data_IF_888031360423
#
_entry.id   IF_888031360423
#
_cell.length_a   1.000
_cell.length_b   1.000
_cell.length_c   1.000
_cell.angle_alpha   90.00
_cell.angle_beta   90.00
_cell.angle_gamma   90.00
#
_symmetry.space_group_name_H-M   'P 1'
#
loop_
_entity.id
_entity.type
_entity.pdbx_description
1 polymer ?
#
# COMPACT_ATOMS: atom_id res chain seq x y z
N UNK A 1 0.63 3.26 -49.49
CA UNK A 1 -0.20 3.04 -49.26
C UNK A 1 0.12 2.52 -48.35
N UNK A 2 -0.60 2.88 -46.34
CA UNK A 2 -0.47 2.38 -45.38
C UNK A 2 -1.39 0.94 -45.53
N UNK A 3 -1.39 -0.01 -44.60
CA UNK A 3 -2.42 -1.25 -43.90
C UNK A 3 -3.23 -0.43 -43.27
N UNK A 4 -4.29 -0.85 -42.64
CA UNK A 4 -5.09 -1.07 -41.88
C UNK A 4 -5.14 -2.07 -41.09
N UNK A 5 -5.73 -1.60 -39.49
CA UNK A 5 -5.40 -2.19 -38.17
C UNK A 5 -6.55 -3.39 -38.22
N UNK A 6 -6.44 -4.65 -38.48
CA UNK A 6 -7.37 -5.56 -38.51
C UNK A 6 -9.03 -5.35 -37.58
N UNK A 7 -9.69 -5.92 -37.96
CA UNK A 7 -11.37 -5.32 -37.31
C UNK A 7 -11.42 -6.11 -36.41
N UNK A 8 -10.51 -7.05 -35.61
CA UNK A 8 -10.72 -8.08 -34.65
C UNK A 8 -9.96 -7.38 -33.93
N UNK A 9 -9.09 -6.53 -34.09
CA UNK A 9 -7.85 -5.97 -33.00
C UNK A 9 -8.63 -4.55 -32.22
N UNK A 10 -9.24 -3.93 -33.08
CA UNK A 10 -10.30 -3.15 -33.01
C UNK A 10 -11.42 -3.61 -32.11
N UNK A 11 -12.04 -4.45 -32.43
CA UNK A 11 -13.19 -5.46 -31.47
C UNK A 11 -12.25 -5.70 -30.05
N UNK A 12 -11.29 -5.89 -29.52
CA UNK A 12 -10.64 -6.02 -28.44
C UNK A 12 -10.41 -5.03 -27.66
N UNK A 13 -9.94 -4.24 -28.68
CA UNK A 13 -9.48 -2.35 -28.28
C UNK A 13 -10.84 -2.06 -27.26
N UNK A 14 -11.64 -2.46 -28.28
CA UNK A 14 -13.05 -1.35 -27.61
C UNK A 14 -13.79 -2.74 -26.26
N UNK A 15 -13.58 -4.10 -26.28
CA UNK A 15 -14.02 -4.63 -25.37
C UNK A 15 -13.39 -3.99 -23.85
N UNK A 16 -11.96 -4.02 -24.43
CA UNK A 16 -10.93 -3.61 -23.15
C UNK A 16 -11.54 -2.13 -22.87
N UNK A 17 -11.59 -1.58 -23.09
CA UNK A 17 -12.46 -0.12 -23.20
C UNK A 17 -13.28 -0.01 -22.12
N UNK A 18 -14.47 -0.92 -22.86
CA UNK A 18 -15.74 -1.05 -22.01
C UNK A 18 -15.70 -1.88 -20.87
N UNK A 19 -14.47 -2.96 -20.67
CA UNK A 19 -14.49 -3.08 -19.46
C UNK A 19 -14.00 -2.26 -18.66
N UNK A 20 -13.17 -1.53 -18.54
CA UNK A 20 -12.45 -0.06 -17.74
C UNK A 20 -13.48 0.76 -17.71
N UNK A 21 -14.07 1.04 -18.38
CA UNK A 21 -15.22 2.23 -18.12
C UNK A 21 -16.19 1.80 -17.19
N UNK A 22 -16.96 0.62 -17.42
CA UNK A 22 -18.07 -0.06 -16.58
C UNK A 22 -17.73 -0.09 -15.13
N UNK A 23 -15.99 -1.13 -15.48
CA UNK A 23 -15.42 -0.84 -13.59
C UNK A 23 -15.02 0.39 -13.01
N UNK A 24 -14.87 1.60 -13.71
CA UNK A 24 -14.72 3.28 -12.95
C UNK A 24 -16.19 3.27 -12.59
N UNK A 25 -17.45 2.91 -13.14
CA UNK A 25 -18.59 3.25 -12.83
C UNK A 25 -19.23 2.11 -11.25
N UNK A 26 -18.98 0.67 -11.82
CA UNK A 26 -19.30 0.19 -10.93
C UNK A 26 -18.67 -0.68 -9.50
N UNK A 27 -17.38 -0.49 -9.88
CA UNK A 27 -16.16 -0.91 -9.32
C UNK A 27 -16.58 -2.37 -8.42
N UNK A 28 -16.44 -3.03 -9.02
CA UNK A 28 -16.96 -4.75 -9.42
C UNK A 28 -16.97 -5.03 -10.54
N UNK A 29 -16.81 -6.04 -11.23
CA UNK A 29 -16.77 -7.13 -12.09
C UNK A 29 -18.38 -7.52 -12.41
N UNK A 30 -18.71 -7.20 -11.00
CA UNK A 30 -20.77 -8.15 -11.58
C UNK A 30 -21.24 -7.54 -12.64
N UNK A 31 -20.83 -6.51 -13.24
CA UNK A 31 -21.24 -5.90 -14.68
C UNK A 31 -21.16 -6.69 -16.03
N UNK A 32 -20.44 -7.79 -15.46
CA UNK A 32 -20.26 -8.64 -16.62
C UNK A 32 -21.46 -9.60 -16.38
N UNK A 33 -22.14 -9.96 -15.33
CA UNK A 33 -22.97 -10.54 -15.37
C UNK A 33 -24.38 -9.78 -16.23
N UNK A 34 -24.36 -8.80 -16.52
CA UNK A 34 -25.34 -7.15 -16.98
C UNK A 34 -25.81 -7.66 -18.45
N UNK A 35 -26.89 -7.54 -18.95
CA UNK A 35 -27.32 -7.67 -20.10
C UNK A 35 -26.94 -6.33 -21.05
N UNK A 36 -27.11 -5.30 -20.27
CA UNK A 36 -26.61 -4.15 -20.42
C UNK A 36 -24.69 -3.91 -21.31
N UNK A 37 -24.10 -4.21 -20.35
CA UNK A 37 -22.95 -4.82 -20.81
C UNK A 37 -22.38 -5.10 -21.98
N UNK A 38 -23.10 -6.23 -22.25
CA UNK A 38 -22.69 -7.23 -23.57
C UNK A 38 -23.77 -6.63 -24.86
N UNK A 39 -24.51 -6.07 -24.22
CA UNK A 39 -25.80 -5.06 -25.36
C UNK A 39 -24.53 -3.94 -26.01
N UNK A 40 -24.07 -3.36 -25.15
CA UNK A 40 -22.78 -2.11 -25.29
C UNK A 40 -21.69 -2.71 -26.14
N UNK A 41 -21.44 -4.09 -26.07
CA UNK A 41 -20.27 -4.82 -26.54
C UNK A 41 -20.81 -5.15 -28.03
N UNK A 42 -22.02 -5.81 -28.29
CA UNK A 42 -22.45 -5.50 -29.19
C UNK A 42 -22.30 -4.74 -30.35
N UNK A 43 -23.22 -3.63 -29.78
CA UNK A 43 -23.19 -2.28 -30.44
C UNK A 43 -21.62 -1.80 -31.05
N UNK A 44 -20.89 -2.02 -30.09
CA UNK A 44 -18.95 -1.50 -30.51
C UNK A 44 -18.75 -2.56 -31.91
N UNK A 45 -19.20 -3.57 -31.28
CA UNK A 45 -18.77 -4.63 -32.38
C UNK A 45 -19.36 -4.32 -33.81
N UNK A 46 -20.73 -3.92 -34.26
CA UNK A 46 -21.58 -3.72 -35.14
C UNK A 46 -21.01 -2.48 -35.84
N UNK A 47 -20.36 -1.42 -34.83
CA UNK A 47 -19.47 0.19 -35.71
C UNK A 47 -18.73 -0.45 -35.51
N UNK A 48 -17.80 -0.96 -35.32
CA UNK A 48 -16.20 -1.24 -35.73
C UNK A 48 -16.68 -2.20 -37.20
N UNK A 49 -17.14 -3.09 -37.37
CA UNK A 49 -17.23 -3.74 -38.32
C UNK A 49 -17.89 -2.73 -40.18
N UNK A 50 -18.94 -1.41 -39.30
CA UNK A 50 -19.26 -0.83 -40.18
C UNK A 50 -18.16 0.20 -40.61
N UNK A 51 -17.07 0.96 -39.72
CA UNK A 51 -16.01 1.21 -39.87
C UNK A 51 -14.69 0.35 -40.59
N UNK A 52 -14.52 -0.81 -40.26
CA UNK A 52 -14.11 -1.86 -41.31
C UNK A 52 -14.34 -1.80 -42.84
N UNK A 53 -15.51 -1.57 -42.96
CA UNK A 53 -16.51 -1.63 -44.27
C UNK A 53 -16.01 -0.92 -45.29
N UNK A 54 -16.44 0.84 -44.92
CA UNK A 54 -16.03 1.81 -44.74
C UNK A 54 -14.81 2.07 -45.62
N UNK A 55 -13.52 1.60 -44.54
CA UNK A 55 -12.08 1.46 -44.96
C UNK A 55 -11.90 0.80 -46.06
N UNK A 56 -12.65 -0.10 -45.67
CA UNK A 56 -12.17 -1.38 -47.22
C UNK A 56 -12.78 -0.79 -48.79
N UNK A 57 -13.39 0.03 -48.81
CA UNK A 57 -14.03 1.18 -49.41
C UNK A 57 -13.37 2.00 -49.92
N UNK A 58 -12.68 2.50 -49.11
CA UNK A 58 -11.57 3.59 -49.09
C UNK A 58 -10.26 2.83 -49.41
N UNK A 59 -9.57 2.05 -49.43
CA UNK A 59 -8.27 1.04 -49.65
C UNK A 59 -9.02 0.81 -50.85
N UNK A 60 -10.24 -0.15 -51.35
CA UNK A 60 -9.98 0.03 -52.70
C UNK A 60 -9.77 1.15 -53.74
N UNK A 61 -10.73 2.55 -53.52
CA UNK A 61 -10.67 3.73 -53.68
C UNK A 61 -8.84 3.60 -54.29
N UNK A 62 -8.47 3.73 -53.15
CA UNK A 62 -7.18 4.61 -53.35
C UNK A 62 -6.21 3.33 -54.10
N UNK A 63 -6.04 2.36 -53.94
CA UNK A 63 -5.63 0.95 -54.86
C UNK A 63 -5.53 1.04 -55.76
N UNK A 64 -7.24 1.43 -56.61
CA UNK A 64 -7.28 1.79 -58.10
C UNK A 64 -6.20 3.27 -58.67
N UNK A 65 -6.17 3.91 -57.79
CA UNK A 65 -5.20 5.03 -58.17
C UNK A 65 -3.75 4.82 -58.21
N UNK A 66 -2.88 3.45 -57.61
CA UNK A 66 -1.96 3.25 -57.45
C UNK A 66 -1.20 2.78 -59.09
N UNK A 67 0.03 2.86 -59.24
CA UNK A 67 1.04 2.77 -60.63
C UNK A 67 1.28 1.00 -60.22
N UNK A 68 1.53 0.29 -61.34
CA UNK A 68 1.57 -1.03 -61.62
C UNK A 68 2.63 -1.39 -60.33
N UNK A 69 3.99 -0.74 -60.25
CA UNK A 69 5.20 -0.72 -59.20
C UNK A 69 4.34 -0.98 -57.85
N UNK A 70 3.47 0.20 -57.46
CA UNK A 70 3.10 0.11 -56.19
C UNK A 70 2.09 -0.83 -55.85
N UNK A 71 1.49 -1.27 -56.59
CA UNK A 71 0.05 -2.25 -56.66
C UNK A 71 1.01 -3.34 -55.85
N UNK A 72 1.95 -3.67 -56.72
CA UNK A 72 2.83 -4.91 -56.31
C UNK A 72 3.67 -5.03 -55.50
N UNK A 73 4.06 -3.76 -54.73
CA UNK A 73 4.71 -3.62 -53.57
C UNK A 73 3.57 -3.94 -52.13
N UNK A 74 2.43 -3.30 -53.10
CA UNK A 74 1.36 -3.16 -51.63
C UNK A 74 0.71 -4.38 -51.53
N UNK A 75 0.63 -5.64 -52.55
CA UNK A 75 0.20 -6.88 -52.08
C UNK A 75 1.28 -7.80 -51.68
N UNK A 76 2.65 -7.59 -51.72
CA UNK A 76 3.48 -8.28 -51.36
C UNK A 76 3.50 -7.62 -49.98
N UNK A 77 3.35 -6.83 -49.81
CA UNK A 77 3.54 -6.55 -47.91
C UNK A 77 2.05 -6.84 -47.59
N UNK A 78 0.97 -6.78 -48.19
CA UNK A 78 -0.62 -7.33 -47.90
C UNK A 78 -0.08 -8.99 -47.28
N UNK A 79 0.18 -9.50 -47.52
CA UNK A 79 0.54 -11.00 -47.56
C UNK A 79 1.61 -11.35 -45.72
N UNK A 80 1.68 -9.79 -45.42
CA UNK A 80 2.63 -10.02 -44.13
C UNK A 80 1.37 -10.26 -43.32
N UNK A 81 1.18 -11.18 -42.20
CA UNK A 81 0.50 -10.94 -41.10
C UNK A 81 0.54 -9.83 -40.07
N UNK A 82 -0.44 -9.39 -39.59
CA UNK A 82 -0.52 -8.10 -38.74
C UNK A 82 0.44 -8.05 -37.44
N UNK A 83 0.26 -8.94 -36.82
CA UNK A 83 1.10 -9.02 -35.71
C UNK A 83 2.63 -8.89 -36.24
N UNK A 84 2.99 -9.73 -37.30
CA UNK A 84 4.51 -9.98 -37.63
C UNK A 84 5.01 -8.66 -38.43
N UNK A 85 4.24 -7.62 -38.73
CA UNK A 85 4.61 -6.58 -39.14
C UNK A 85 4.57 -5.38 -38.42
N UNK A 86 3.91 -5.80 -37.59
CA UNK A 86 4.06 -5.15 -36.03
C UNK A 86 5.00 -5.29 -35.32
N UNK A 87 5.09 -6.49 -34.87
CA UNK A 87 6.67 -6.67 -34.54
C UNK A 87 8.23 -6.56 -35.33
N UNK A 88 8.44 -6.53 -36.53
CA UNK A 88 9.00 -6.23 -37.33
C UNK A 88 9.29 -4.55 -37.48
N UNK A 89 8.07 -3.51 -37.12
CA UNK A 89 8.35 -2.40 -37.23
C UNK A 89 8.75 -2.04 -36.02
N UNK A 90 8.42 -2.33 -34.90
CA UNK A 90 9.17 -1.93 -33.87
C UNK A 90 10.87 -2.52 -33.62
N UNK A 91 11.21 -3.36 -34.41
CA UNK A 91 12.54 -3.65 -34.34
C UNK A 91 13.37 -3.74 -35.62
N UNK A 92 12.75 -2.66 -36.41
CA UNK A 92 13.90 -2.74 -37.31
C UNK A 92 15.01 -1.81 -37.49
N UNK A 93 15.87 -2.47 -37.84
CA UNK A 93 17.01 -1.94 -37.71
C UNK A 93 17.05 -0.59 -38.96
N UNK A 94 17.76 0.34 -39.29
CA UNK A 94 19.13 1.09 -40.19
C UNK A 94 19.42 0.31 -40.99
N UNK A 95 19.55 0.72 -42.35
CA UNK A 95 20.97 -0.08 -42.90
C UNK A 95 22.05 1.01 -42.75
N UNK A 96 23.42 0.69 -43.04
CA UNK A 96 24.74 1.76 -42.88
C UNK A 96 24.13 2.52 -43.94
N UNK A 97 23.69 2.33 -44.89
CA UNK A 97 23.52 3.53 -46.07
C UNK A 97 22.66 4.61 -45.42
N UNK A 98 21.46 4.19 -44.91
CA UNK A 98 20.45 5.05 -44.13
C UNK A 98 20.97 5.78 -43.12
N UNK A 99 22.46 5.06 -42.10
CA UNK A 99 22.62 6.13 -41.35
C UNK A 99 23.45 6.78 -41.39
N UNK A 100 24.44 6.66 -42.61
CA UNK A 100 25.04 7.48 -43.21
C UNK A 100 24.67 8.92 -43.57
N UNK A 101 23.41 8.91 -44.00
CA UNK A 101 22.67 9.78 -44.90
C UNK A 101 21.91 11.00 -43.60
N UNK A 102 21.92 10.43 -42.16
CA UNK A 102 21.13 11.08 -41.03
C UNK A 102 21.99 11.44 -40.17
N UNK A 103 23.48 11.09 -40.22
CA UNK A 103 24.65 11.19 -39.26
C UNK A 103 24.58 12.79 -39.03
N UNK A 104 24.43 13.64 -37.97
CA UNK A 104 24.77 14.64 -37.85
C UNK A 104 26.07 15.29 -38.10
N UNK A 105 26.44 16.41 -39.03
CA UNK A 105 27.99 16.77 -39.69
C UNK A 105 28.79 17.00 -38.11
N UNK A 106 28.44 16.81 -36.79
CA UNK A 106 29.23 17.38 -35.56
C UNK A 106 29.10 16.64 -34.73
N UNK A 107 29.60 16.19 -33.97
CA UNK A 107 30.02 15.18 -32.94
C UNK A 107 30.78 15.43 -31.70
N UNK A 108 31.16 14.80 -30.74
CA UNK A 108 31.53 15.20 -29.22
C UNK A 108 32.64 13.64 -29.01
N UNK A 109 34.00 13.97 -28.95
CA UNK A 109 34.67 13.04 -28.27
C UNK A 109 34.88 12.01 -29.59
N UNK A 110 34.82 12.05 -31.10
CA UNK A 110 34.53 10.98 -31.82
C UNK A 110 32.67 10.07 -32.11
N UNK A 111 32.38 10.50 -31.02
CA UNK A 111 30.92 10.37 -30.86
C UNK A 111 29.99 11.22 -31.94
N UNK A 112 29.23 10.79 -32.55
CA UNK A 112 28.54 11.15 -33.96
C UNK A 112 27.17 10.52 -33.43
N UNK A 113 26.13 11.36 -33.72
CA UNK A 113 24.71 11.45 -33.26
C UNK A 113 23.73 11.25 -34.97
N UNK A 114 23.23 10.12 -34.97
CA UNK A 114 22.02 9.67 -35.85
C UNK A 114 20.78 11.07 -35.60
N UNK A 115 20.14 11.95 -36.50
CA UNK A 115 18.62 12.92 -36.67
C UNK A 115 17.41 11.47 -36.80
N UNK A 116 17.47 10.57 -35.71
CA UNK A 116 16.48 9.55 -35.48
C UNK A 116 15.00 9.91 -35.25
N UNK A 117 13.91 9.61 -35.98
CA UNK A 117 12.80 10.12 -35.87
C UNK A 117 12.18 8.78 -34.28
N UNK A 118 11.60 9.64 -33.48
CA UNK A 118 11.24 8.70 -32.28
C UNK A 118 10.53 7.34 -32.85
N UNK A 119 11.17 6.58 -31.84
CA UNK A 119 9.76 5.03 -32.26
C UNK A 119 8.77 5.13 -32.01
N UNK A 120 7.50 5.04 -32.62
CA UNK A 120 5.82 4.97 -32.66
C UNK A 120 5.40 4.93 -31.74
N UNK A 121 6.00 3.45 -31.40
CA UNK A 121 5.12 3.07 -29.81
C UNK A 121 5.60 3.51 -29.03
N UNK A 122 7.44 4.20 -28.83
CA UNK A 122 7.80 5.29 -27.65
C UNK A 122 6.54 6.55 -27.17
N UNK A 123 6.27 7.18 -28.96
CA UNK A 123 5.48 8.14 -28.65
C UNK A 123 4.11 8.06 -28.47
N UNK A 124 3.76 6.49 -28.82
CA UNK A 124 2.10 6.21 -28.45
C UNK A 124 1.85 6.18 -26.72
N UNK A 125 3.34 5.36 -26.17
CA UNK A 125 3.37 5.21 -24.43
C UNK A 125 3.42 6.50 -23.91
N UNK A 126 3.94 7.74 -24.51
CA UNK A 126 4.42 9.10 -23.85
C UNK A 126 2.70 9.92 -23.95
N UNK A 127 1.83 9.72 -25.33
CA UNK A 127 0.62 10.12 -25.19
C UNK A 127 -0.59 9.57 -24.69
N UNK A 128 -0.07 8.15 -23.99
CA UNK A 128 -1.04 7.20 -23.27
C UNK A 128 -1.06 7.72 -21.77
N UNK A 129 0.29 7.75 -21.22
CA UNK A 129 1.16 8.32 -20.07
C UNK A 129 0.27 9.67 -19.56
N UNK A 130 0.42 10.62 -20.86
CA UNK A 130 -0.37 12.10 -20.50
C UNK A 130 -1.85 11.78 -20.71
N UNK A 131 -2.58 10.80 -21.10
CA UNK A 131 -3.94 11.03 -21.24
C UNK A 131 -4.25 9.95 -19.72
N UNK A 132 -3.49 9.02 -19.36
CA UNK A 132 -3.66 8.22 -18.34
C UNK A 132 -3.97 9.36 -17.08
N UNK A 133 -2.36 10.06 -16.91
CA UNK A 133 -2.21 10.87 -16.18
C UNK A 133 -3.66 11.82 -15.92
N UNK A 134 -4.10 12.62 -17.00
CA UNK A 134 -5.55 13.90 -17.01
C UNK A 134 -6.50 12.89 -15.94
N UNK A 135 -6.73 11.54 -16.65
CA UNK A 135 -7.84 10.55 -16.31
C UNK A 135 -7.75 10.80 -14.88
N UNK A 136 -6.34 10.26 -14.24
CA UNK A 136 -6.27 10.41 -13.34
C UNK A 136 -6.37 11.49 -12.25
N UNK A 137 -5.47 12.49 -12.23
CA UNK A 137 -5.69 13.55 -11.68
C UNK A 137 -7.53 14.20 -11.42
N UNK A 138 -8.55 13.77 -12.78
CA UNK A 138 -9.95 14.44 -12.58
C UNK A 138 -9.94 13.29 -11.90
N UNK A 139 -10.10 12.09 -11.85
CA UNK A 139 -10.16 10.99 -11.21
C UNK A 139 -10.54 11.24 -9.71
N UNK A 140 -8.84 11.42 -9.40
CA UNK A 140 -8.64 11.65 -7.58
C UNK A 140 -8.54 13.21 -7.04
N UNK A 141 -8.74 14.54 -7.95
CA UNK A 141 -9.00 15.16 -7.69
C UNK A 141 -11.26 16.09 -7.58
N UNK A 142 -11.70 15.40 -9.02
CA UNK A 142 -12.84 15.59 -8.89
C UNK A 142 -14.41 15.00 -8.86
N UNK A 143 -13.71 14.29 -8.24
CA UNK A 143 -14.59 12.55 -8.49
C UNK A 143 -14.50 11.89 -6.89
N UNK A 144 -15.72 11.35 -6.96
CA UNK A 144 -15.58 9.91 -5.20
C UNK A 144 -15.14 9.13 -5.97
N UNK A 145 -14.80 9.05 -6.71
CA UNK A 145 -14.31 7.40 -7.10
C UNK A 145 -13.34 6.93 -6.57
N UNK A 146 -12.41 7.89 -6.78
CA UNK A 146 -11.18 7.73 -6.03
C UNK A 146 -10.18 8.20 -4.79
N UNK A 147 -11.43 9.04 -4.27
CA UNK A 147 -11.15 10.31 -2.91
C UNK A 147 -10.57 9.49 -1.80
N UNK A 148 -8.93 9.88 -1.56
CA UNK A 148 -8.69 8.90 -0.24
C UNK A 148 -9.96 9.08 1.09
N UNK A 149 -10.22 10.41 1.23
CA UNK A 149 -11.45 10.76 2.60
C UNK A 149 -12.43 9.43 2.52
N UNK A 150 -13.05 9.93 1.23
CA UNK A 150 -14.37 8.14 1.42
C UNK A 150 -14.10 7.19 1.37
N UNK A 151 -12.41 6.71 1.01
CA UNK A 151 -12.17 5.07 1.09
C UNK A 151 -11.76 5.07 2.74
N UNK A 152 -10.61 5.81 3.09
CA UNK A 152 -10.75 5.69 4.66
C UNK A 152 -11.89 6.35 5.89
N UNK A 153 -12.65 6.89 5.15
CA UNK A 153 -14.08 6.59 5.94
C UNK A 153 -14.92 5.14 6.10
N UNK A 154 -14.92 4.67 4.64
CA UNK A 154 -15.53 3.50 4.85
C UNK A 154 -14.84 2.28 5.22
N UNK A 155 -13.62 2.14 5.30
CA UNK A 155 -12.64 1.10 5.55
C UNK A 155 -12.45 1.28 7.60
N UNK A 156 -12.73 2.63 7.92
CA UNK A 156 -12.42 3.16 9.38
C UNK A 156 -13.78 2.67 10.00
N UNK A 157 -14.94 2.89 9.74
CA UNK A 157 -16.56 2.61 9.79
C UNK A 157 -16.79 0.93 9.68
N UNK A 158 -16.16 0.06 8.63
CA UNK A 158 -15.54 -1.32 8.64
C UNK A 158 -14.82 -2.02 9.81
N UNK A 159 -13.99 -1.10 10.20
CA UNK A 159 -12.80 -1.33 11.13
C UNK A 159 -13.29 -1.08 12.15
N UNK A 160 -13.98 0.09 12.71
CA UNK A 160 -15.15 0.13 13.99
C UNK A 160 -15.90 -0.79 14.13
N UNK A 161 -16.66 -1.35 13.45
CA UNK A 161 -17.84 -2.65 13.89
C UNK A 161 -17.25 -3.91 13.77
N UNK A 162 -15.66 -4.06 13.03
CA UNK A 162 -15.26 -5.10 13.45
C UNK A 162 -14.70 -5.09 14.56
N UNK A 163 -14.04 -4.11 15.47
CA UNK A 163 -13.87 -4.11 16.87
C UNK A 163 -14.25 -4.16 18.33
N UNK A 164 -15.97 -3.79 17.61
CA UNK A 164 -16.88 -3.28 17.82
C UNK A 164 -17.59 -5.18 18.74
N UNK A 165 -17.14 -5.59 17.34
CA UNK A 165 -18.02 -7.59 16.96
C UNK A 165 -17.15 -8.14 18.34
N UNK A 166 -15.87 -7.69 17.84
CA UNK A 166 -14.22 -8.76 19.01
C UNK A 166 -14.45 -8.46 20.48
N UNK A 167 -15.27 -6.86 20.66
CA UNK A 167 -14.87 -6.55 22.19
C UNK A 167 -16.14 -7.31 22.63
N UNK A 168 -17.37 -7.48 22.07
CA UNK A 168 -18.29 -8.71 22.46
C UNK A 168 -17.80 -10.03 23.00
N UNK A 169 -17.00 -10.39 22.28
CA UNK A 169 -16.46 -11.79 22.55
C UNK A 169 -15.44 -11.76 23.74
N UNK A 170 -14.67 -10.59 23.80
CA UNK A 170 -13.49 -10.90 24.60
C UNK A 170 -13.62 -9.12 25.30
N UNK A 171 -14.16 -8.60 26.19
CA UNK A 171 -14.57 -7.36 27.00
C UNK A 171 -12.79 -6.92 27.22
N UNK A 172 -12.55 -5.24 27.04
CA UNK A 172 -11.26 -4.95 27.27
C UNK A 172 -11.04 -5.15 29.03
N UNK A 173 -9.75 -5.68 29.42
CA UNK A 173 -9.21 -6.13 30.33
C UNK A 173 -8.65 -4.64 31.07
N UNK A 174 -9.10 -4.00 32.46
CA UNK A 174 -9.32 -2.67 32.87
C UNK A 174 -8.48 -3.29 34.39
N UNK A 175 -8.77 -2.24 34.87
CA UNK A 175 -7.81 -1.85 35.98
C UNK A 175 -8.44 -2.98 37.12
N UNK A 176 -10.27 -3.02 36.95
CA UNK A 176 -10.82 -3.71 37.75
C UNK A 176 -10.68 -5.30 37.71
N UNK A 177 -10.76 -5.56 36.15
CA UNK A 177 -11.01 -6.79 36.02
C UNK A 177 -9.59 -7.92 35.59
N UNK A 178 -8.49 -6.90 35.58
CA UNK A 178 -7.36 -7.44 35.77
C UNK A 178 -6.89 -8.22 36.74
N UNK A 179 -6.38 -9.31 36.61
CA UNK A 179 -5.68 -10.01 38.03
C UNK A 179 -4.42 -10.52 37.49
N UNK A 180 -3.22 -10.69 38.87
CA UNK A 180 -2.27 -11.29 38.62
C UNK A 180 -2.11 -13.21 38.33
N UNK A 181 -1.07 -13.76 37.08
CA UNK A 181 -1.45 -14.77 37.13
C UNK A 181 0.05 -15.22 36.50
N UNK A 182 0.76 -16.06 37.09
CA UNK A 182 2.08 -16.21 36.96
C UNK A 182 2.46 -17.26 35.60
N UNK A 183 0.95 -17.55 34.60
CA UNK A 183 1.08 -17.78 33.42
C UNK A 183 1.21 -16.45 32.73
N UNK A 184 0.98 -15.45 33.08
CA UNK A 184 1.19 -13.84 32.17
C UNK A 184 3.02 -13.44 32.24
N UNK A 185 3.69 -13.93 33.27
CA UNK A 185 4.70 -13.19 33.35
C UNK A 185 5.88 -13.57 32.41
N UNK A 186 5.90 -14.43 31.55
CA UNK A 186 6.81 -15.15 30.25
C UNK A 186 6.08 -13.98 29.22
N UNK A 187 5.38 -14.14 28.96
CA UNK A 187 4.73 -12.13 27.91
C UNK A 187 4.63 -11.28 28.57
N UNK A 188 4.66 -10.99 29.35
CA UNK A 188 4.81 -10.17 30.50
C UNK A 188 6.15 -9.31 30.35
N UNK A 189 7.15 -10.42 30.39
CA UNK A 189 8.69 -10.34 30.33
C UNK A 189 8.95 -9.58 28.78
N UNK A 190 8.58 -10.19 27.53
CA UNK A 190 8.63 -9.75 26.02
C UNK A 190 8.07 -8.25 26.49
N UNK A 191 6.53 -8.00 26.93
CA UNK A 191 6.36 -6.85 26.35
C UNK A 191 7.08 -5.94 27.26
N UNK A 192 7.33 -6.01 28.52
CA UNK A 192 8.15 -5.31 29.18
C UNK A 192 9.73 -4.59 28.32
N UNK A 193 10.10 -5.60 27.93
CA UNK A 193 11.51 -5.52 27.39
C UNK A 193 11.26 -4.68 25.75
N UNK A 194 9.79 -4.62 25.54
CA UNK A 194 9.82 -4.22 24.00
C UNK A 194 9.00 -2.14 24.30
N UNK A 195 8.91 -2.04 25.71
CA UNK A 195 7.94 -0.93 25.72
C UNK A 195 8.58 -0.04 27.11
N UNK A 196 9.02 -0.91 27.98
CA UNK A 196 9.54 -0.14 29.73
C UNK A 196 11.11 -0.35 29.46
N UNK A 197 11.60 -1.22 29.08
CA UNK A 197 13.23 -1.24 29.41
C UNK A 197 14.02 -0.47 28.97
N UNK A 198 13.58 0.38 27.51
CA UNK A 198 14.56 1.88 27.71
C UNK A 198 14.75 2.48 28.60
N UNK A 199 13.38 3.05 29.69
CA UNK A 199 14.23 3.94 30.31
C UNK A 199 14.20 2.65 32.22
N UNK A 200 13.64 1.51 32.20
CA UNK A 200 13.86 0.88 33.36
C UNK A 200 15.03 -0.14 33.54
N UNK A 201 15.48 -0.31 31.96
CA UNK A 201 16.08 -1.59 31.99
C UNK A 201 15.81 -3.16 31.77
N UNK A 202 16.78 -4.18 31.05
CA UNK A 202 15.94 -5.00 30.95
C UNK A 202 15.62 -5.67 32.27
N UNK A 203 16.48 -5.75 33.37
CA UNK A 203 15.91 -6.63 34.41
C UNK A 203 15.16 -5.28 35.68
N UNK A 204 14.50 -4.49 34.67
CA UNK A 204 13.88 -3.10 35.60
C UNK A 204 14.93 -2.92 36.84
N UNK A 205 15.87 -3.07 36.94
CA UNK A 205 16.61 -2.21 38.03
C UNK A 205 16.66 -0.49 37.79
N UNK A 206 15.95 0.01 37.07
CA UNK A 206 16.00 1.28 36.60
C UNK A 206 17.32 1.91 35.88
N UNK A 207 16.85 3.39 35.23
CA UNK A 207 17.80 3.81 34.61
C UNK A 207 17.68 5.25 34.64
N UNK A 208 16.95 5.54 33.37
CA UNK A 208 15.77 6.82 33.59
C UNK A 208 15.27 6.94 34.10
N UNK A 209 14.53 5.67 34.19
CA UNK A 209 13.27 5.57 35.00
C UNK A 209 13.31 4.80 36.37
N UNK A 210 12.66 5.17 37.57
CA UNK A 210 12.84 4.30 38.69
C UNK A 210 13.50 2.99 38.71
N UNK A 211 14.13 2.22 40.08
CA UNK A 211 14.31 0.98 39.98
C UNK A 211 12.86 0.24 40.32
N UNK A 212 12.27 -0.40 39.69
CA UNK A 212 11.13 -1.49 39.56
C UNK A 212 11.17 -2.97 40.51
N UNK A 213 12.63 -3.24 40.80
CA UNK A 213 12.66 -4.62 42.08
C UNK A 213 12.54 -4.29 43.11
N UNK A 214 13.07 -3.07 43.92
CA UNK A 214 12.48 -2.36 44.98
C UNK A 214 11.49 -2.09 45.52
N UNK A 215 11.69 -2.20 47.10
CA UNK A 215 10.28 -0.96 47.84
C UNK A 215 10.04 -0.37 48.02
N UNK A 216 11.03 1.12 46.62
CA UNK A 216 10.48 2.28 46.92
C UNK A 216 10.29 2.70 45.89
N UNK A 217 9.20 3.35 45.88
CA UNK A 217 7.83 4.19 45.22
C UNK A 217 7.61 5.30 45.16
N UNK A 218 7.53 6.57 43.84
CA UNK A 218 7.36 7.66 43.69
C UNK A 218 5.85 7.83 43.70
N UNK A 219 5.26 6.76 43.03
CA UNK A 219 3.74 6.87 42.77
C UNK A 219 3.11 5.97 43.40
N UNK A 220 2.55 5.76 44.26
CA UNK A 220 1.51 4.60 44.55
C UNK A 220 -0.13 5.32 44.74
N UNK A 221 -0.72 5.15 43.35
CA UNK A 221 -2.49 5.22 43.79
C UNK A 221 -2.80 4.38 43.99
N UNK A 222 -2.74 3.05 44.04
CA UNK A 222 -3.28 2.10 44.72
C UNK A 222 -2.30 0.75 45.31
N UNK A 223 -3.26 0.31 46.14
CA UNK A 223 -2.57 -0.15 47.36
C UNK A 223 -2.03 -1.92 47.29
N UNK A 224 -2.17 -2.10 45.83
CA UNK A 224 -1.68 -3.68 45.51
C UNK A 224 -0.35 -3.39 44.50
N UNK A 225 0.96 -3.82 44.34
CA UNK A 225 1.86 -3.56 44.02
C UNK A 225 1.05 -3.60 42.59
N UNK A 226 0.46 -4.76 42.03
CA UNK A 226 -0.19 -5.34 40.63
C UNK A 226 -1.06 -4.39 40.02
N UNK A 227 -1.64 -3.50 40.85
CA UNK A 227 -2.98 -3.11 40.70
C UNK A 227 -2.11 -1.39 40.13
N UNK A 228 -1.28 -1.32 41.14
CA UNK A 228 -0.21 -0.09 40.94
C UNK A 228 0.44 -0.06 39.54
N UNK A 229 0.95 -1.04 38.84
CA UNK A 229 1.84 -0.69 37.77
C UNK A 229 0.38 -1.02 36.84
N UNK A 230 -0.57 -1.51 36.98
CA UNK A 230 -1.71 -1.21 35.37
C UNK A 230 -2.18 0.26 35.81
N UNK A 231 -1.94 0.83 36.61
CA UNK A 231 -2.31 2.29 36.88
C UNK A 231 -1.93 3.16 36.38
N UNK A 232 -0.21 3.04 36.41
CA UNK A 232 0.83 4.17 36.00
C UNK A 232 0.48 3.45 34.62
N UNK A 233 0.87 2.41 33.97
CA UNK A 233 0.93 1.89 32.66
C UNK A 233 -0.01 2.80 31.64
N UNK A 234 -1.85 2.80 32.43
CA UNK A 234 -2.79 3.11 32.05
C UNK A 234 -2.54 4.70 32.30
N UNK A 235 -1.86 5.52 33.21
CA UNK A 235 -2.77 6.78 33.21
C UNK A 235 -0.86 7.52 33.14
N UNK A 236 -0.07 6.97 32.78
CA UNK A 236 1.03 7.87 33.03
C UNK A 236 1.75 8.05 34.49
N UNK A 237 2.97 8.57 34.79
CA UNK A 237 3.02 9.24 36.24
C UNK A 237 2.69 10.60 36.54
N UNK A 238 2.09 11.36 37.29
CA UNK A 238 1.57 12.43 37.88
C UNK A 238 2.59 13.30 37.87
N UNK A 239 3.69 12.99 38.14
CA UNK A 239 4.76 13.53 38.71
C UNK A 239 6.28 14.16 37.89
N UNK A 240 6.05 12.66 36.81
CA UNK A 240 7.16 12.76 35.42
C UNK A 240 5.99 12.37 34.55
N UNK A 241 6.50 13.61 33.67
CA UNK A 241 5.70 13.11 32.25
C UNK A 241 6.63 12.33 31.04
N UNK A 242 7.79 11.83 31.80
CA UNK A 242 8.76 11.28 31.03
C UNK A 242 8.19 9.81 31.32
N UNK A 243 7.28 9.61 31.93
CA UNK A 243 6.58 8.39 32.14
C UNK A 243 5.23 8.73 31.68
N UNK A 244 4.76 8.33 30.30
CA UNK A 244 3.70 8.62 29.43
C UNK A 244 2.47 7.65 29.73
N UNK A 245 1.37 7.91 29.41
CA UNK A 245 0.27 7.15 29.73
C UNK A 245 -0.18 6.07 28.53
N UNK A 246 0.78 5.00 28.55
CA UNK A 246 0.60 4.00 27.32
C UNK A 246 -0.38 3.11 26.71
N UNK A 247 -1.62 3.30 28.36
CA UNK A 247 -2.77 2.65 28.08
C UNK A 247 -3.53 3.71 27.64
N UNK A 248 -4.04 5.25 28.12
CA UNK A 248 -4.52 5.74 27.15
C UNK A 248 -4.31 6.60 26.28
N UNK A 249 -3.12 5.94 25.57
CA UNK A 249 -2.34 6.64 24.36
C UNK A 249 -2.77 5.59 23.34
N UNK A 250 -3.43 4.21 24.08
CA UNK A 250 -3.38 2.99 23.11
C UNK A 250 -2.26 2.71 22.32
N UNK A 251 -1.22 2.76 22.67
CA UNK A 251 0.48 1.90 22.35
C UNK A 251 0.38 0.66 23.22
N UNK A 252 -0.30 0.34 24.46
CA UNK A 252 -0.36 -1.01 24.88
C UNK A 252 -1.75 -1.77 25.12
N UNK A 253 -2.30 -2.04 25.00
CA UNK A 253 -4.09 -2.76 25.64
C UNK A 253 -3.79 -2.69 27.00
N UNK A 254 -4.78 -3.12 27.72
CA UNK A 254 -4.96 -3.11 29.01
C UNK A 254 -4.75 -4.67 29.12
N UNK A 255 -4.96 -5.79 28.56
CA UNK A 255 -4.79 -7.27 28.52
C UNK A 255 -3.17 -7.17 28.22
N UNK A 256 -2.18 -6.45 27.91
CA UNK A 256 -1.05 -6.33 27.56
C UNK A 256 -0.34 -5.71 28.93
N UNK A 257 -1.30 -4.65 29.57
CA UNK A 257 -0.85 -4.39 30.69
C UNK A 257 -0.57 -5.42 31.95
N UNK A 258 -1.96 -5.89 31.86
CA UNK A 258 -1.94 -6.92 32.92
C UNK A 258 -0.90 -7.72 32.71
N UNK A 259 -0.17 -8.30 31.98
CA UNK A 259 0.91 -9.06 31.69
C UNK A 259 2.30 -8.21 32.26
N UNK A 260 2.52 -7.10 31.45
CA UNK A 260 3.55 -6.76 32.14
C UNK A 260 3.72 -6.13 33.29
N UNK A 261 2.06 -6.05 34.20
CA UNK A 261 2.34 -5.63 35.68
C UNK A 261 2.22 -7.16 36.16
N UNK A 262 1.88 -7.78 35.91
CA UNK A 262 2.27 -9.48 36.50
C UNK A 262 3.80 -9.73 36.61
N UNK A 263 4.33 -9.51 35.18
CA UNK A 263 6.30 -9.15 35.31
C UNK A 263 6.63 -8.44 36.14
N UNK A 264 6.30 -7.46 36.29
CA UNK A 264 6.78 -6.12 37.25
C UNK A 264 6.83 -6.75 38.54
N UNK A 265 5.29 -7.33 39.35
CA UNK A 265 4.60 -7.99 40.31
C UNK A 265 6.49 -9.14 40.65
N UNK A 266 6.39 -9.84 39.60
CA UNK A 266 7.04 -11.15 39.62
C UNK A 266 8.95 -10.52 40.26
N UNK A 267 9.51 -9.78 39.48
CA UNK A 267 10.51 -8.94 39.11
C UNK A 267 10.44 -8.47 40.83
N UNK A 268 9.61 -7.94 41.52
CA UNK A 268 9.67 -7.02 42.71
C UNK A 268 8.92 -7.89 43.91
N UNK A 269 8.35 -8.88 43.97
CA UNK A 269 7.95 -9.58 44.91
C UNK A 269 8.38 -11.06 45.37
N UNK A 270 9.12 -11.37 44.12
CA UNK A 270 9.13 -12.69 44.32
C UNK A 270 11.13 -13.26 44.02
N UNK A 271 11.73 -12.21 43.54
CA UNK A 271 13.26 -12.10 43.22
C UNK A 271 13.88 -11.13 44.18
N UNK A 272 15.02 -11.19 44.31
CA UNK A 272 15.60 -10.44 44.99
C UNK A 272 16.41 -8.85 44.25
N UNK A 273 16.34 -8.07 44.68
CA UNK A 273 16.05 -6.61 43.90
C UNK A 273 17.77 -6.35 43.18
N UNK A 274 17.39 -5.41 42.90
CA UNK A 274 18.93 -5.15 41.58
C UNK A 274 19.53 -4.05 42.43
N UNK A 275 20.09 -4.26 43.32
CA UNK A 275 21.39 -3.23 44.16
C UNK A 275 21.89 -2.45 43.30
N UNK A 276 22.31 -1.11 43.85
CA UNK A 276 23.16 -0.09 42.96
C UNK A 276 24.84 -0.65 43.28
N UNK A 277 24.94 -1.69 43.94
CA UNK A 277 26.40 -2.71 43.63
C UNK A 277 25.89 -3.62 42.45
N UNK A 278 25.00 -3.72 42.10
CA UNK A 278 24.78 -4.77 40.95
C UNK A 278 24.34 -4.02 39.87
N UNK A 279 24.42 -2.66 39.97
CA UNK A 279 23.98 -1.35 38.59
C UNK A 279 22.82 -1.00 38.73
N UNK A 280 21.44 -1.64 39.91
CA UNK A 280 20.47 -0.95 39.99
C UNK A 280 20.58 0.53 40.30
N UNK A 281 19.39 1.53 39.88
CA UNK A 281 19.24 2.75 40.60
C UNK A 281 19.46 2.65 42.07
N UNK A 282 19.58 3.91 42.33
CA UNK A 282 19.59 4.17 43.95
C UNK A 282 17.65 4.17 43.92
N UNK A 283 17.11 3.65 45.23
CA UNK A 283 16.01 3.93 45.48
C UNK A 283 15.52 5.16 45.43
N UNK A 284 14.51 5.54 45.27
CA UNK A 284 13.42 6.14 44.72
C UNK A 284 12.24 6.54 45.37
N UNK A 285 11.37 8.16 45.85
CA UNK A 285 10.42 7.69 46.68
C UNK A 285 10.14 7.53 47.86
N UNK A 286 8.57 6.98 48.37
CA UNK A 286 8.45 6.17 49.63
C UNK A 286 8.54 4.88 49.86
N UNK A 287 9.14 4.20 51.12
CA UNK A 287 9.05 2.92 51.11
C UNK A 287 7.37 2.14 50.98
N UNK A 288 7.30 1.41 50.24
CA UNK A 288 5.94 1.27 50.03
C UNK A 288 5.54 -0.74 50.81
N UNK A 289 4.39 -0.12 51.14
CA UNK A 289 3.90 -1.28 52.35
C UNK A 289 2.28 -1.65 51.20
N UNK A 290 2.64 -2.82 50.09
CA UNK A 290 1.68 -3.37 49.50
C UNK A 290 0.95 -3.97 49.93
N UNK A 291 0.09 -3.99 49.70
CA UNK A 291 -1.19 -4.88 50.41
C UNK A 291 -1.17 -6.81 49.38
N UNK A 292 -1.56 -7.74 50.25
CA UNK A 292 -1.34 -8.62 49.72
C UNK A 292 -2.76 -9.15 48.52
N UNK A 293 -2.38 -9.38 47.32
CA UNK A 293 -3.49 -9.34 46.50
C UNK A 293 -4.85 -10.20 46.57
#
# INVERSE_FOLDING_TARGET
MKQRTPVFVNILIIIGLLIVFYYLFVQSYEFLGSPYFWGTVVIGGILAYIHSAIGDLIENNKFKKLSPEEKAAYLAEKKVPYLTRLYQAAFKKQSAAEEKDILIDHGFDGIMELDNQLPKWWVGLFYFGTAFCIVYVAAYSFTDFAHPLTEYEKEYKEQLASIEEYQKTQPPVTIETAKYSADNIAEGKELFKTNCASCHKEDGGGGIGPNLTDNYWINQPEKTLFKNVFHMDWNGSPTNPAMRAFGKNGEVSGAEIEKIAAYVYHINQELPPVTPAQGGAAPQGTEAHWEKE
#
